data_IF_186946994284
#
_entry.id   IF_186946994284
#
_cell.length_a   1.000
_cell.length_b   1.000
_cell.length_c   1.000
_cell.angle_alpha   90.00
_cell.angle_beta   90.00
_cell.angle_gamma   90.00
#
_symmetry.space_group_name_H-M   'P 1'
#
loop_
_entity.id
_entity.type
_entity.pdbx_description
1 polymer ?
#
# COMPACT_ATOMS: atom_id res chain seq x y z
N UNK A 1 22.78 -50.12 -44.31
CA UNK A 1 21.90 -49.71 -43.06
C UNK A 1 21.89 -48.26 -43.71
N UNK A 2 20.27 -47.84 -43.61
CA UNK A 2 20.24 -46.25 -44.15
C UNK A 2 19.03 -46.13 -43.19
N UNK A 3 18.77 -45.65 -42.10
CA UNK A 3 17.83 -45.47 -41.28
C UNK A 3 17.31 -44.17 -41.16
N UNK A 4 16.12 -43.57 -41.90
CA UNK A 4 15.39 -42.49 -41.70
C UNK A 4 15.23 -42.40 -40.64
N UNK A 5 15.59 -40.88 -40.14
CA UNK A 5 14.18 -40.61 -39.05
C UNK A 5 14.01 -39.11 -39.14
N UNK A 6 12.44 -39.19 -39.19
CA UNK A 6 11.69 -37.91 -38.66
C UNK A 6 10.22 -37.88 -39.34
N UNK A 7 9.15 -38.38 -38.87
CA UNK A 7 8.11 -37.35 -38.64
C UNK A 7 7.47 -37.14 -37.40
N UNK A 8 7.66 -37.26 -36.32
CA UNK A 8 7.55 -37.64 -35.29
C UNK A 8 6.80 -35.88 -34.02
N UNK A 9 8.39 -34.68 -34.70
CA UNK A 9 7.88 -33.64 -33.46
C UNK A 9 7.46 -32.45 -34.61
N UNK A 10 6.78 -32.31 -35.52
CA UNK A 10 5.90 -31.82 -35.94
C UNK A 10 4.50 -31.80 -35.54
N UNK A 11 3.82 -32.64 -35.49
CA UNK A 11 3.15 -33.19 -34.75
C UNK A 11 2.34 -32.67 -33.14
N UNK A 12 3.52 -33.26 -32.49
CA UNK A 12 3.77 -32.57 -30.96
C UNK A 12 3.41 -30.96 -30.86
N UNK A 13 4.20 -29.93 -32.13
CA UNK A 13 4.30 -28.89 -32.22
C UNK A 13 3.36 -27.99 -32.01
N UNK A 14 2.83 -28.73 -33.33
CA UNK A 14 1.11 -28.36 -34.18
C UNK A 14 -0.07 -28.80 -32.72
N UNK A 15 -0.23 -29.52 -32.01
CA UNK A 15 -0.53 -29.73 -30.82
C UNK A 15 -0.93 -28.76 -29.63
N UNK A 16 0.84 -28.66 -29.27
CA UNK A 16 0.62 -27.84 -28.30
C UNK A 16 0.24 -26.61 -28.62
N UNK A 17 0.44 -25.77 -29.88
CA UNK A 17 0.05 -24.32 -30.35
C UNK A 17 -1.74 -24.65 -30.62
N UNK A 18 -2.32 -26.00 -30.98
CA UNK A 18 -3.37 -25.68 -30.45
C UNK A 18 -4.46 -25.60 -29.63
N UNK A 19 -3.55 -26.23 -28.43
CA UNK A 19 -4.10 -26.46 -27.15
C UNK A 19 -3.76 -24.75 -25.98
N UNK A 20 -2.57 -24.30 -26.21
CA UNK A 20 -2.43 -22.83 -26.14
C UNK A 20 -2.97 -22.19 -26.62
N UNK A 21 -3.76 -22.43 -27.87
CA UNK A 21 -4.52 -21.38 -28.07
C UNK A 21 -6.04 -21.80 -27.83
N UNK A 22 -6.43 -22.71 -28.11
CA UNK A 22 -7.56 -22.91 -27.30
C UNK A 22 -7.74 -22.27 -25.49
N UNK A 23 -6.57 -22.76 -24.74
CA UNK A 23 -6.89 -22.20 -23.20
C UNK A 23 -6.45 -20.54 -23.03
N UNK A 24 -5.81 -20.04 -24.28
CA UNK A 24 -5.89 -18.51 -24.62
C UNK A 24 -7.35 -17.68 -24.98
N UNK A 25 -8.13 -18.49 -25.43
CA UNK A 25 -9.48 -18.22 -25.90
C UNK A 25 -10.31 -18.34 -24.76
N UNK A 26 -9.99 -19.33 -23.80
CA UNK A 26 -11.31 -19.75 -22.93
C UNK A 26 -10.47 -18.63 -21.77
N UNK A 27 -9.35 -18.31 -21.03
CA UNK A 27 -9.43 -17.38 -20.60
C UNK A 27 -9.61 -15.79 -20.75
N UNK A 28 -9.66 -15.88 -21.76
CA UNK A 28 -10.59 -14.52 -22.90
C UNK A 28 -12.22 -14.86 -22.42
N UNK A 29 -12.55 -16.03 -22.72
CA UNK A 29 -14.28 -15.70 -22.65
C UNK A 29 -14.45 -15.67 -20.92
N UNK A 30 -13.31 -16.23 -20.33
CA UNK A 30 -13.62 -16.03 -18.62
C UNK A 30 -13.39 -14.60 -18.07
N UNK A 31 -12.40 -13.69 -18.90
CA UNK A 31 -12.59 -12.20 -18.80
C UNK A 31 -13.64 -11.45 -19.53
N UNK A 32 -14.23 -11.64 -20.40
CA UNK A 32 -15.39 -11.40 -20.81
C UNK A 32 -16.61 -11.68 -20.50
N UNK A 33 -16.52 -12.78 -19.56
CA UNK A 33 -18.10 -13.23 -19.30
C UNK A 33 -18.12 -12.77 -17.73
N UNK A 34 -17.49 -12.16 -17.49
CA UNK A 34 -17.21 -11.29 -16.03
C UNK A 34 -17.30 -9.96 -16.34
N UNK A 35 -17.50 -9.04 -17.87
CA UNK A 35 -18.71 -8.31 -18.36
C UNK A 35 -20.21 -8.08 -18.57
N UNK A 36 -20.92 -8.10 -17.93
CA UNK A 36 -22.88 -7.94 -18.67
C UNK A 36 -23.74 -8.90 -18.61
N UNK A 37 -24.07 -8.73 -17.49
CA UNK A 37 -25.69 -9.38 -17.54
C UNK A 37 -26.37 -7.63 -17.00
N UNK A 38 -26.71 -6.92 -18.24
CA UNK A 38 -27.71 -6.03 -18.60
C UNK A 38 -27.56 -5.48 -20.03
N UNK A 39 -27.80 -5.99 -20.97
CA UNK A 39 -29.10 -5.43 -21.49
C UNK A 39 -29.21 -6.10 -22.99
N UNK A 40 -30.60 -6.20 -23.10
CA UNK A 40 -31.50 -6.29 -24.33
C UNK A 40 -31.39 -6.08 -25.46
N UNK A 41 -31.10 -6.73 -26.46
CA UNK A 41 -31.88 -6.64 -27.71
C UNK A 41 -32.34 -5.09 -28.54
N UNK A 42 -31.29 -5.08 -29.50
CA UNK A 42 -31.26 -3.97 -30.53
C UNK A 42 -31.94 -4.85 -31.75
N UNK A 43 -33.05 -4.35 -32.04
CA UNK A 43 -33.72 -4.42 -33.73
C UNK A 43 -33.33 -3.22 -34.63
N UNK A 44 -32.68 -3.47 -35.42
CA UNK A 44 -32.44 -2.28 -36.93
C UNK A 44 -33.64 -1.21 -36.99
N UNK A 45 -33.07 0.00 -37.43
CA UNK A 45 -33.09 0.63 -38.28
C UNK A 45 -32.73 1.89 -38.41
N UNK A 46 -32.71 2.69 -39.64
CA UNK A 46 -31.54 3.53 -40.28
C UNK A 46 -32.49 5.14 -40.30
N UNK A 47 -31.18 6.31 -40.26
CA UNK A 47 -31.94 7.14 -41.03
C UNK A 47 -32.47 7.96 -40.92
N UNK A 48 -32.15 9.48 -40.67
CA UNK A 48 -32.41 10.40 -41.29
C UNK A 48 -32.17 11.74 -40.09
N UNK A 49 -32.01 13.10 -41.02
CA UNK A 49 -30.96 13.81 -40.84
C UNK A 49 -31.74 14.94 -40.04
N UNK A 50 -31.64 15.96 -39.17
CA UNK A 50 -31.46 17.75 -39.44
C UNK A 50 -31.62 18.11 -38.11
N UNK A 51 -30.77 19.65 -37.93
CA UNK A 51 -31.09 20.68 -37.72
C UNK A 51 -31.22 21.25 -36.15
N UNK A 52 -30.46 21.88 -35.04
CA UNK A 52 -31.13 23.35 -34.39
C UNK A 52 -31.60 23.12 -33.12
N UNK A 53 -30.62 23.09 -32.13
CA UNK A 53 -31.62 24.74 -30.85
C UNK A 53 -32.01 24.41 -29.62
N UNK A 54 -31.93 24.88 -28.67
CA UNK A 54 -32.32 25.34 -27.52
C UNK A 54 -31.94 24.51 -25.95
N UNK A 55 -31.77 25.54 -25.80
CA UNK A 55 -31.31 24.94 -24.02
C UNK A 55 -32.49 24.25 -23.27
N UNK A 56 -31.91 23.82 -22.03
CA UNK A 56 -33.35 22.95 -21.12
C UNK A 56 -32.01 22.36 -20.09
N UNK A 57 -32.42 23.16 -18.46
CA UNK A 57 -31.97 22.86 -17.09
C UNK A 57 -32.78 21.51 -16.37
N UNK A 58 -32.42 21.20 -16.21
CA UNK A 58 -33.03 20.18 -15.35
C UNK A 58 -31.82 19.36 -14.52
N UNK A 59 -32.33 19.14 -13.35
CA UNK A 59 -31.75 18.47 -12.02
C UNK A 59 -31.06 16.96 -12.10
N UNK A 60 -29.91 17.08 -11.68
CA UNK A 60 -29.38 15.46 -11.13
C UNK A 60 -29.79 14.90 -10.51
N UNK A 61 -30.59 13.89 -10.34
CA UNK A 61 -31.42 12.83 -9.57
C UNK A 61 -29.85 12.32 -9.14
N UNK A 62 -29.99 12.46 -7.78
CA UNK A 62 -28.37 11.24 -7.06
C UNK A 62 -29.22 10.02 -7.13
N UNK A 63 -28.99 8.80 -7.84
CA UNK A 63 -29.46 7.43 -7.80
C UNK A 63 -28.94 7.06 -6.41
N UNK A 64 -30.15 6.94 -5.46
CA UNK A 64 -29.65 6.14 -4.00
C UNK A 64 -29.58 4.87 -4.47
N UNK A 65 -28.51 3.99 -3.86
CA UNK A 65 -28.25 2.65 -3.64
C UNK A 65 -28.57 2.57 -2.32
N UNK A 66 -29.74 2.12 -1.92
CA UNK A 66 -29.84 1.27 -0.80
C UNK A 66 -29.21 -0.40 -0.99
N UNK A 67 -28.18 -0.92 -1.03
CA UNK A 67 -27.74 -1.93 -0.56
C UNK A 67 -28.30 -2.53 0.88
N UNK A 68 -29.43 -3.26 0.96
CA UNK A 68 -29.90 -3.66 1.96
C UNK A 68 -30.15 -5.40 1.22
N UNK A 69 -29.25 -6.40 1.89
CA UNK A 69 -29.43 -7.43 1.69
C UNK A 69 -27.94 -8.17 2.51
N UNK A 70 -28.39 -8.63 3.25
CA UNK A 70 -27.55 -9.30 4.65
C UNK A 70 -28.01 -10.67 4.14
N UNK A 71 -27.05 -11.26 2.73
CA UNK A 71 -26.47 -12.37 2.57
C UNK A 71 -24.72 -12.69 3.09
N UNK A 72 -24.74 -13.39 4.81
CA UNK A 72 -23.54 -13.51 5.05
C UNK A 72 -23.20 -14.72 3.95
N UNK A 73 -22.09 -14.38 2.94
CA UNK A 73 -21.40 -15.53 2.26
C UNK A 73 -20.80 -15.90 3.66
N UNK A 74 -20.88 -17.15 3.75
CA UNK A 74 -19.98 -17.86 5.19
C UNK A 74 -18.12 -18.03 4.10
N UNK A 75 -17.69 -17.07 4.44
CA UNK A 75 -15.85 -16.76 3.77
C UNK A 75 -15.74 -18.39 4.35
N UNK A 76 -15.22 -19.57 3.83
CA UNK A 76 -14.67 -20.40 4.54
C UNK A 76 -13.21 -20.22 4.58
N UNK A 77 -12.82 -20.29 5.89
CA UNK A 77 -11.83 -20.12 6.62
C UNK A 77 -10.51 -21.06 6.20
N UNK A 78 -10.55 -20.58 4.66
CA UNK A 78 -8.63 -21.62 4.53
C UNK A 78 -8.11 -21.07 5.64
N UNK A 79 -7.72 -21.83 6.40
CA UNK A 79 -6.80 -21.70 7.98
C UNK A 79 -5.23 -22.07 6.88
N UNK A 80 -4.68 -21.18 6.47
CA UNK A 80 -3.73 -20.87 5.91
C UNK A 80 -2.10 -20.51 6.85
N UNK A 81 -1.22 -21.22 6.65
CA UNK A 81 -0.69 -21.86 7.65
C UNK A 81 0.63 -20.75 7.26
N UNK A 82 1.49 -19.51 7.59
CA UNK A 82 2.42 -18.97 6.98
C UNK A 82 3.89 -19.05 7.49
N UNK A 83 4.74 -19.19 7.32
CA UNK A 83 6.11 -18.92 7.79
C UNK A 83 6.73 -17.52 7.12
N UNK A 84 8.01 -16.95 7.97
CA UNK A 84 8.49 -16.09 7.98
C UNK A 84 9.83 -17.05 8.03
N UNK A 85 10.39 -16.58 6.29
CA UNK A 85 11.77 -16.34 5.86
C UNK A 85 12.91 -15.54 5.66
N UNK A 86 13.96 -15.22 5.63
CA UNK A 86 14.98 -14.69 5.64
C UNK A 86 14.40 -14.20 4.11
N UNK A 87 14.20 -12.99 3.47
CA UNK A 87 14.80 -12.40 2.10
C UNK A 87 15.49 -13.25 1.16
N UNK A 88 15.49 -13.51 0.09
CA UNK A 88 16.33 -14.25 -1.32
C UNK A 88 16.01 -13.93 -2.89
N UNK A 89 16.70 -14.27 -3.02
CA UNK A 89 16.86 -13.55 -4.84
C UNK A 89 15.01 -14.09 -5.42
N UNK A 90 14.57 -15.47 -4.78
CA UNK A 90 13.68 -15.27 -5.51
C UNK A 90 11.79 -14.53 -5.04
N UNK A 91 12.56 -13.56 -4.13
CA UNK A 91 11.15 -12.79 -3.42
C UNK A 91 11.52 -11.73 -4.80
N UNK A 92 12.78 -11.75 -5.31
CA UNK A 92 12.54 -10.05 -5.97
C UNK A 92 12.02 -8.94 -6.32
N UNK A 93 10.99 -10.69 -7.19
CA UNK A 93 9.96 -9.61 -8.23
C UNK A 93 8.48 -9.42 -7.20
N UNK A 94 8.77 -10.25 -6.20
CA UNK A 94 7.71 -9.79 -5.37
C UNK A 94 7.52 -8.79 -4.28
N UNK A 95 8.99 -8.75 -4.00
CA UNK A 95 9.40 -7.54 -3.08
C UNK A 95 8.93 -6.39 -4.09
N UNK A 96 9.44 -6.11 -5.25
CA UNK A 96 9.12 -4.99 -6.56
C UNK A 96 7.93 -4.66 -6.08
N UNK A 97 6.82 -6.15 -6.23
CA UNK A 97 5.72 -5.38 -6.45
C UNK A 97 4.95 -4.62 -5.42
N UNK A 98 5.56 -5.62 -3.88
CA UNK A 98 4.97 -4.89 -2.89
C UNK A 98 5.44 -3.24 -2.79
N UNK A 99 6.56 -3.38 -2.53
CA UNK A 99 7.07 -1.54 -2.90
C UNK A 99 6.19 -0.70 -3.96
N UNK A 100 6.30 -1.67 -5.10
CA UNK A 100 4.92 -0.13 -5.81
C UNK A 100 4.16 -0.02 -5.15
N UNK A 101 2.81 -0.67 -4.13
CA UNK A 101 2.09 -0.45 -3.27
C UNK A 101 2.82 0.95 -2.53
N UNK A 102 3.72 0.37 -2.20
CA UNK A 102 4.02 1.94 -0.96
C UNK A 102 3.96 3.12 -2.03
N UNK A 103 4.90 2.94 -2.71
CA UNK A 103 5.45 4.46 -3.64
C UNK A 103 3.99 5.00 -5.02
N UNK A 104 3.55 4.23 -5.00
CA UNK A 104 2.39 4.38 -6.20
C UNK A 104 2.87 4.51 -7.23
N UNK A 105 2.60 6.06 -7.76
CA UNK A 105 3.11 6.96 -9.00
C UNK A 105 4.62 7.71 -8.87
N UNK A 106 5.26 7.03 -8.00
CA UNK A 106 6.47 8.15 -7.02
C UNK A 106 7.85 7.80 -8.35
N UNK A 107 8.03 8.45 -8.73
CA UNK A 107 9.92 8.05 -9.25
C UNK A 107 10.40 7.69 -8.29
N UNK A 108 10.24 6.54 -7.82
CA UNK A 108 11.63 5.37 -7.40
C UNK A 108 11.59 4.16 -7.90
N UNK A 109 13.31 4.13 -7.42
CA UNK A 109 13.74 2.04 -8.22
C UNK A 109 13.48 1.79 -7.09
N UNK A 110 12.00 1.16 -7.19
CA UNK A 110 11.34 -0.20 -6.23
C UNK A 110 12.42 -1.77 -6.78
N UNK A 111 12.76 -1.94 -7.72
CA UNK A 111 13.57 -3.09 -8.11
C UNK A 111 15.14 -3.15 -7.72
N UNK A 112 15.77 -1.24 -7.63
CA UNK A 112 17.12 -1.10 -6.76
C UNK A 112 16.70 -1.38 -5.28
N UNK A 113 15.75 -0.81 -4.61
CA UNK A 113 15.27 -0.83 -3.24
C UNK A 113 15.19 -2.83 -3.15
N UNK A 114 14.18 -3.12 -3.88
CA UNK A 114 14.41 -4.49 -3.55
C UNK A 114 15.68 -5.62 -3.27
N UNK A 115 16.30 -5.40 -4.46
CA UNK A 115 17.80 -6.02 -4.80
C UNK A 115 18.19 -5.60 -3.14
N UNK A 116 18.44 -4.45 -2.46
CA UNK A 116 18.87 -3.97 -0.87
C UNK A 116 17.92 -4.73 0.27
N UNK A 117 16.55 -5.02 -0.15
CA UNK A 117 16.17 -6.03 0.69
C UNK A 117 16.73 -7.25 0.77
N UNK A 118 16.69 -8.04 -0.41
CA UNK A 118 17.14 -9.11 -0.24
C UNK A 118 18.56 -9.02 -0.02
N UNK A 119 19.52 -8.02 -0.43
CA UNK A 119 21.44 -7.82 0.13
C UNK A 119 21.36 -8.07 1.62
N UNK A 120 20.08 -7.28 2.25
CA UNK A 120 20.58 -7.40 3.72
C UNK A 120 20.52 -8.62 4.59
N UNK A 121 19.70 -9.59 3.80
CA UNK A 121 19.76 -10.73 4.72
C UNK A 121 21.03 -11.20 5.19
N UNK A 122 20.07 -11.95 6.47
CA UNK A 122 18.86 -12.25 7.43
C UNK A 122 17.83 -11.17 7.80
N UNK A 123 18.38 -10.10 7.50
CA UNK A 123 17.82 -8.95 8.01
C UNK A 123 16.07 -8.83 7.93
N UNK A 124 15.21 -8.92 8.54
CA UNK A 124 14.00 -9.23 8.18
C UNK A 124 13.59 -10.45 7.60
N UNK A 125 12.56 -10.41 7.00
CA UNK A 125 11.54 -11.42 6.51
C UNK A 125 10.71 -11.40 5.42
N UNK A 126 10.38 -12.50 4.36
CA UNK A 126 9.19 -12.34 3.52
C UNK A 126 8.71 -13.13 4.49
N UNK A 127 6.70 -13.42 3.51
CA UNK A 127 5.60 -13.87 4.41
C UNK A 127 5.35 -14.67 3.12
N UNK A 128 5.59 -16.18 3.34
CA UNK A 128 4.89 -17.52 2.15
C UNK A 128 3.85 -18.48 2.74
N UNK A 129 3.42 -18.73 2.35
CA UNK A 129 1.97 -20.22 2.52
C UNK A 129 3.78 -21.36 3.27
N UNK A 130 3.20 -22.05 4.13
CA UNK A 130 4.34 -23.40 5.18
C UNK A 130 3.63 -24.03 3.86
N UNK A 131 2.84 -24.45 3.37
CA UNK A 131 2.57 -25.87 2.44
C UNK A 131 2.75 -25.16 0.93
N UNK A 132 3.60 -25.57 0.46
CA UNK A 132 4.10 -25.77 -0.82
C UNK A 132 2.49 -26.84 -1.28
N UNK A 133 1.12 -26.36 -2.31
CA UNK A 133 0.47 -27.71 -2.70
C UNK A 133 1.26 -28.34 -3.33
N UNK A 134 1.12 -29.55 -3.07
CA UNK A 134 1.54 -31.02 -3.03
C UNK A 134 1.23 -31.14 -5.48
N UNK A 135 0.32 -30.35 -5.57
CA UNK A 135 0.33 -29.78 -6.87
C UNK A 135 0.38 -28.68 -7.34
N UNK A 136 1.48 -28.33 -8.60
CA UNK A 136 1.51 -27.40 -9.79
C UNK A 136 2.76 -26.36 -8.84
N UNK A 137 2.89 -26.80 -10.68
CA UNK A 137 4.38 -26.03 -11.16
C UNK A 137 4.11 -23.93 -10.74
N UNK A 138 3.28 -23.83 -9.29
CA UNK A 138 3.77 -23.10 -9.22
C UNK A 138 4.39 -22.01 -8.73
N UNK A 139 4.93 -20.56 -9.21
CA UNK A 139 5.78 -20.07 -8.47
C UNK A 139 5.84 -19.43 -6.81
N UNK A 140 6.70 -19.81 -5.67
CA UNK A 140 6.09 -19.69 -4.54
C UNK A 140 6.07 -18.48 -4.39
N UNK A 141 5.21 -17.75 -4.18
CA UNK A 141 4.46 -16.22 -4.36
C UNK A 141 5.15 -15.49 -2.49
N UNK A 142 5.65 -14.27 -2.77
CA UNK A 142 5.41 -13.72 -1.24
C UNK A 142 4.29 -13.01 -1.13
N UNK A 143 3.91 -12.79 0.34
CA UNK A 143 2.50 -12.15 0.41
C UNK A 143 3.14 -10.88 1.08
N UNK A 144 4.21 -10.99 1.66
CA UNK A 144 4.57 -9.16 2.36
C UNK A 144 5.94 -9.68 2.77
N UNK A 145 6.76 -8.48 3.34
CA UNK A 145 8.06 -8.06 3.85
C UNK A 145 7.87 -7.37 4.48
N UNK A 146 8.60 -7.49 5.98
CA UNK A 146 9.38 -6.90 6.78
C UNK A 146 10.83 -6.87 6.77
N UNK A 147 11.36 -5.64 6.55
CA UNK A 147 13.04 -5.43 6.54
C UNK A 147 13.54 -3.90 6.79
N UNK A 148 14.26 -3.72 6.87
CA UNK A 148 14.94 -2.04 7.22
C UNK A 148 16.30 -2.43 6.02
N UNK A 149 16.18 -1.17 5.12
CA UNK A 149 17.78 -0.80 4.02
C UNK A 149 17.86 0.57 4.38
N UNK A 150 18.88 0.67 4.30
CA UNK A 150 19.95 2.19 4.67
C UNK A 150 19.16 3.14 3.62
N UNK A 151 19.16 4.23 4.16
CA UNK A 151 19.14 5.69 2.55
C UNK A 151 20.20 6.29 2.21
N UNK A 152 20.92 6.03 3.37
CA UNK A 152 22.22 6.71 3.37
C UNK A 152 23.55 6.56 2.55
N UNK A 153 23.24 5.65 1.59
CA UNK A 153 23.63 5.02 0.39
C UNK A 153 24.17 5.75 -0.67
N UNK A 154 24.37 5.38 -1.88
CA UNK A 154 24.84 5.98 -2.96
C UNK A 154 23.69 5.30 -4.22
N UNK A 155 22.48 4.13 -3.52
CA UNK A 155 21.38 3.94 -4.54
C UNK A 155 20.70 4.87 -4.90
N UNK A 156 19.87 4.44 -5.89
CA UNK A 156 19.17 5.77 -6.73
C UNK A 156 17.83 5.93 -5.98
N UNK A 157 17.49 4.61 -5.30
CA UNK A 157 15.97 4.84 -4.41
C UNK A 157 16.50 4.86 -3.14
N UNK A 158 17.41 5.42 -2.94
CA UNK A 158 17.64 6.08 -1.80
C UNK A 158 17.56 7.77 -1.71
N UNK A 159 18.36 8.24 -2.34
CA UNK A 159 18.27 9.73 -2.79
C UNK A 159 16.52 10.24 -3.65
N UNK A 160 15.79 9.43 -3.77
CA UNK A 160 14.53 9.46 -4.59
C UNK A 160 13.36 9.29 -3.24
N UNK A 161 13.76 8.34 -2.39
CA UNK A 161 12.70 8.21 -1.23
C UNK A 161 12.97 9.72 -0.21
N UNK A 162 14.24 9.91 -0.18
CA UNK A 162 14.25 11.26 0.57
C UNK A 162 13.69 12.60 -0.42
N UNK A 163 14.11 12.63 -1.54
CA UNK A 163 13.45 13.47 -2.10
C UNK A 163 11.49 13.54 -2.25
N UNK A 164 11.51 12.23 -2.03
CA UNK A 164 9.98 12.22 -2.17
C UNK A 164 9.10 12.45 -0.66
N UNK A 165 9.99 12.39 0.03
CA UNK A 165 9.15 12.44 1.64
C UNK A 165 9.46 14.03 1.81
N UNK A 166 10.42 14.83 1.28
CA UNK A 166 11.18 16.05 1.55
C UNK A 166 9.91 17.36 0.81
N UNK A 167 9.52 16.22 -0.97
CA UNK A 167 8.65 17.38 -1.25
C UNK A 167 7.03 17.73 -0.89
N UNK A 168 6.71 15.92 -0.12
CA UNK A 168 5.23 15.83 0.27
C UNK A 168 5.39 16.32 1.90
N UNK A 169 6.29 16.11 2.45
CA UNK A 169 6.08 16.78 4.27
C UNK A 169 6.46 18.59 3.93
N UNK A 170 7.05 18.91 2.85
CA UNK A 170 6.89 20.81 3.04
C UNK A 170 5.69 20.79 2.07
N UNK A 171 4.86 20.13 1.36
CA UNK A 171 2.85 20.51 1.11
C UNK A 171 2.22 20.13 2.32
N UNK A 172 2.61 19.08 2.64
CA UNK A 172 1.34 18.66 3.69
C UNK A 172 1.56 18.82 5.09
N UNK A 173 2.85 18.73 5.36
CA UNK A 173 3.44 18.97 7.14
C UNK A 173 3.33 20.48 7.82
N UNK A 174 3.00 20.70 8.91
CA UNK A 174 3.11 22.34 9.04
C UNK A 174 5.31 22.20 8.83
N UNK A 175 5.84 23.43 9.07
CA UNK A 175 6.87 24.07 8.69
C UNK A 175 7.62 23.34 9.88
N UNK A 176 7.24 22.96 11.70
CA UNK A 176 8.13 22.66 12.21
C UNK A 176 8.59 21.09 11.83
N UNK A 177 7.50 20.76 11.42
CA UNK A 177 7.57 18.99 11.22
C UNK A 177 8.51 18.85 9.80
N UNK A 178 8.25 19.58 9.07
CA UNK A 178 9.08 19.88 7.90
C UNK A 178 10.56 19.77 7.77
N UNK A 179 11.30 20.87 9.08
CA UNK A 179 12.37 21.14 9.66
C UNK A 179 13.60 19.94 10.30
N UNK A 180 11.81 19.22 10.75
CA UNK A 180 12.85 17.58 11.52
C UNK A 180 13.36 17.02 10.48
N UNK A 181 12.15 16.50 9.47
CA UNK A 181 12.34 15.93 7.96
C UNK A 181 13.93 16.41 7.25
N UNK A 182 13.34 17.66 7.04
CA UNK A 182 14.83 18.45 6.22
C UNK A 182 15.79 18.09 7.30
N UNK A 183 16.14 18.08 8.77
CA UNK A 183 17.07 18.30 9.34
C UNK A 183 17.84 16.18 9.50
N UNK A 184 16.89 15.54 8.91
CA UNK A 184 17.87 14.52 9.36
C UNK A 184 17.73 13.78 7.84
N UNK A 185 17.06 13.74 6.67
CA UNK A 185 17.12 13.25 5.23
C UNK A 185 18.18 14.36 4.48
N UNK A 186 18.29 15.69 4.93
CA UNK A 186 19.48 16.42 4.00
C UNK A 186 18.15 16.97 3.33
N UNK A 187 19.26 17.98 2.35
CA UNK A 187 19.30 18.21 0.49
C UNK A 187 19.87 17.97 0.42
N UNK A 188 20.19 16.98 -0.28
CA UNK A 188 21.25 16.74 -1.27
C UNK A 188 21.97 14.64 -0.17
N UNK A 189 23.02 15.05 0.77
CA UNK A 189 23.25 14.07 1.27
C UNK A 189 23.32 13.68 2.98
N UNK A 190 22.28 12.76 3.52
CA UNK A 190 22.08 12.46 4.76
C UNK A 190 23.50 13.16 5.94
N UNK A 191 23.34 13.23 6.91
CA UNK A 191 24.36 13.89 7.95
C UNK A 191 24.08 12.44 8.96
N UNK A 192 22.30 12.00 9.16
CA UNK A 192 22.62 10.70 10.21
C UNK A 192 22.62 9.51 9.30
N UNK A 193 22.41 8.35 10.38
CA UNK A 193 22.51 7.00 9.28
C UNK A 193 20.77 6.87 9.10
N UNK A 194 20.03 6.44 8.69
CA UNK A 194 18.28 6.24 8.59
C UNK A 194 18.15 4.92 7.90
N UNK A 195 17.61 4.39 8.39
CA UNK A 195 17.06 2.94 7.96
C UNK A 195 15.58 3.38 7.48
N UNK A 196 15.12 2.79 6.14
CA UNK A 196 13.78 2.70 5.56
C UNK A 196 13.00 1.08 6.20
N UNK A 197 12.02 1.31 6.94
CA UNK A 197 11.34 0.04 7.69
C UNK A 197 10.66 0.42 6.42
N UNK A 198 10.48 -1.36 5.58
CA UNK A 198 9.33 -1.65 5.01
C UNK A 198 8.37 -2.58 5.71
N UNK A 199 7.67 -2.55 6.25
CA UNK A 199 6.61 -3.16 6.71
C UNK A 199 4.94 -3.21 5.70
N UNK A 200 5.22 -4.22 4.89
CA UNK A 200 4.31 -4.56 3.63
C UNK A 200 3.56 -5.79 3.63
N UNK A 201 2.32 -5.88 3.21
CA UNK A 201 2.09 -7.02 2.81
C UNK A 201 0.29 -6.88 2.47
N UNK A 202 0.36 -8.29 1.25
CA UNK A 202 -1.26 -8.42 1.25
C UNK A 202 -2.35 -7.89 2.17
N UNK A 203 -3.23 -7.19 1.14
CA UNK A 203 -4.24 -6.81 1.98
C UNK A 203 -5.16 -7.99 2.66
N UNK A 204 -5.92 -7.82 3.95
CA UNK A 204 -6.32 -8.44 4.50
C UNK A 204 -5.77 -9.70 5.30
N UNK A 205 -4.08 -9.46 5.06
CA UNK A 205 -3.13 -10.79 6.05
C UNK A 205 -3.25 -10.80 7.12
N UNK A 206 -3.23 -11.63 7.99
CA UNK A 206 -3.71 -12.12 8.88
C UNK A 206 -2.60 -11.44 9.99
N UNK A 207 -3.00 -10.52 10.88
CA UNK A 207 -1.96 -9.30 11.92
C UNK A 207 -1.10 -10.60 12.82
N UNK A 208 -1.29 -11.75 13.14
CA UNK A 208 -0.82 -12.72 13.85
C UNK A 208 0.84 -12.72 13.09
N UNK A 209 1.20 -12.48 12.35
CA UNK A 209 2.58 -12.49 12.08
C UNK A 209 3.06 -12.03 12.57
N UNK A 210 2.54 -10.79 12.81
CA UNK A 210 3.65 -9.53 12.74
C UNK A 210 4.00 -9.20 14.06
N UNK A 211 3.52 -10.71 15.16
CA UNK A 211 4.76 -10.54 16.51
C UNK A 211 5.85 -11.12 16.30
N UNK A 212 5.79 -12.50 16.01
CA UNK A 212 6.86 -12.93 15.46
C UNK A 212 8.08 -12.47 14.66
N UNK A 213 7.32 -11.74 13.82
CA UNK A 213 7.99 -10.93 12.78
C UNK A 213 8.93 -9.84 13.06
N UNK A 214 8.26 -8.92 14.12
CA UNK A 214 8.87 -8.13 14.84
C UNK A 214 9.96 -8.28 15.60
N UNK A 215 9.96 -9.21 16.61
CA UNK A 215 10.62 -10.31 17.10
C UNK A 215 11.83 -10.72 16.83
N UNK A 216 11.69 -11.13 15.43
CA UNK A 216 13.31 -11.69 14.64
C UNK A 216 13.94 -10.35 14.17
N UNK A 217 12.63 -9.55 13.59
CA UNK A 217 13.56 -8.05 12.89
C UNK A 217 14.03 -7.32 14.35
N UNK A 218 13.96 -7.30 15.21
CA UNK A 218 14.32 -6.81 16.37
C UNK A 218 15.91 -7.38 16.92
N UNK A 219 15.53 -8.89 17.33
CA UNK A 219 16.91 -9.41 17.17
C UNK A 219 17.78 -9.32 16.06
N UNK A 220 17.64 -9.06 14.75
CA UNK A 220 18.56 -9.14 13.88
C UNK A 220 19.00 -7.58 13.39
N UNK A 221 18.43 -6.56 13.68
CA UNK A 221 18.90 -5.35 14.27
C UNK A 221 19.69 -4.69 15.30
N UNK A 222 19.24 -5.70 16.73
CA UNK A 222 20.09 -5.54 17.99
C UNK A 222 21.74 -6.27 17.56
N UNK A 223 21.72 -7.48 16.57
CA UNK A 223 22.93 -8.18 15.97
C UNK A 223 23.78 -7.25 15.00
N UNK A 224 23.22 -6.03 14.87
CA UNK A 224 23.97 -5.47 13.97
C UNK A 224 25.02 -4.65 14.66
N UNK A 225 26.56 -4.66 13.65
CA UNK A 225 27.80 -3.87 14.33
C UNK A 225 27.05 -2.71 14.23
N UNK A 226 27.87 -1.63 15.00
CA UNK A 226 27.66 -0.28 15.60
C UNK A 226 27.77 0.43 14.41
N UNK A 227 28.55 0.27 13.09
CA UNK A 227 28.91 1.12 12.08
C UNK A 227 27.40 1.27 11.26
N UNK A 228 26.54 0.04 11.38
CA UNK A 228 25.16 -0.24 10.58
C UNK A 228 24.25 0.05 11.13
N UNK A 229 24.45 0.66 12.86
CA UNK A 229 22.94 0.87 13.24
C UNK A 229 22.77 2.37 12.77
N UNK A 230 21.18 2.16 13.01
CA UNK A 230 20.55 3.56 12.22
C UNK A 230 20.52 4.13 13.14
N UNK A 231 20.46 6.34 13.10
CA UNK A 231 20.22 6.87 14.50
C UNK A 231 18.44 6.74 14.27
N UNK A 232 18.20 7.22 13.18
CA UNK A 232 16.57 7.23 13.16
C UNK A 232 16.22 5.85 11.77
N UNK A 233 15.01 5.94 12.24
CA UNK A 233 13.67 4.92 11.14
C UNK A 233 12.66 5.49 10.95
N UNK A 234 13.03 5.57 9.52
CA UNK A 234 11.54 6.10 8.24
C UNK A 234 10.38 4.86 8.41
N UNK A 235 9.42 4.98 8.20
CA UNK A 235 8.38 4.35 7.39
C UNK A 235 7.26 4.95 7.25
N UNK A 236 6.72 4.81 5.87
CA UNK A 236 5.02 4.77 5.49
C UNK A 236 4.11 3.88 5.61
N UNK A 237 3.12 4.42 6.44
CA UNK A 237 1.99 3.61 6.81
C UNK A 237 0.77 3.93 5.77
N UNK A 238 0.20 3.01 5.56
CA UNK A 238 -1.04 3.04 4.61
C UNK A 238 -2.03 3.42 5.72
N UNK A 239 -2.90 4.06 5.73
CA UNK A 239 -4.29 4.23 6.70
C UNK A 239 -5.28 4.81 5.41
N UNK A 240 -6.83 4.80 6.11
CA UNK A 240 -7.75 5.20 5.54
C UNK A 240 -7.97 6.18 6.73
N UNK A 241 -8.16 7.63 6.44
CA UNK A 241 -8.38 8.40 7.53
C UNK A 241 -10.03 9.62 7.11
N UNK A 242 -11.11 9.19 7.90
CA UNK A 242 -11.67 9.96 8.04
C UNK A 242 -12.26 11.71 7.80
N UNK A 243 -12.56 11.66 6.87
CA UNK A 243 -13.04 13.05 6.06
C UNK A 243 -14.04 13.74 6.39
N UNK A 244 -14.73 13.07 6.87
CA UNK A 244 -16.53 13.91 6.99
C UNK A 244 -16.34 13.72 8.87
N UNK A 245 -16.55 14.81 9.47
CA UNK A 245 -16.77 15.25 10.80
C UNK A 245 -18.02 14.72 11.41
N UNK A 246 -17.78 13.84 11.90
CA UNK A 246 -19.06 14.27 13.13
C UNK A 246 -19.88 15.66 13.66
N UNK A 247 -20.49 16.07 13.32
CA UNK A 247 -21.07 17.48 13.15
C UNK A 247 -21.44 17.43 14.99
N UNK A 248 -20.56 17.14 15.87
CA UNK A 248 -20.61 17.04 17.28
C UNK A 248 -19.97 17.77 17.96
N UNK A 249 -20.20 19.36 17.59
CA UNK A 249 -19.92 20.66 18.29
C UNK A 249 -20.50 21.58 17.92
N UNK A 250 -21.84 21.80 18.03
CA UNK A 250 -22.66 22.83 17.70
C UNK A 250 -22.38 23.89 18.50
N UNK A 251 -20.95 24.53 18.10
CA UNK A 251 -20.78 26.16 18.62
C UNK A 251 -20.36 26.98 17.58
N UNK A 252 -21.41 26.97 16.51
CA UNK A 252 -21.54 28.55 15.57
C UNK A 252 -21.10 29.66 16.05
N UNK A 253 -19.40 30.06 16.04
CA UNK A 253 -19.53 31.56 16.73
C UNK A 253 -20.13 32.58 15.32
N UNK A 254 -20.48 32.94 16.35
CA UNK A 254 -21.65 34.70 15.71
C UNK A 254 -20.48 35.14 14.81
N UNK A 255 -21.46 35.29 13.64
CA UNK A 255 -20.32 36.08 11.75
C UNK A 255 -20.25 37.58 12.80
N UNK A 256 -19.09 37.41 13.20
CA UNK A 256 -17.80 38.98 13.39
C UNK A 256 -16.94 38.38 12.36
N UNK A 257 -17.32 39.78 11.53
CA UNK A 257 -15.96 39.82 10.27
C UNK A 257 -15.19 38.86 10.44
N UNK A 258 -15.25 37.96 9.91
CA UNK A 258 -14.01 36.53 9.03
C UNK A 258 -12.79 37.69 8.43
N UNK A 259 -11.60 38.08 9.57
CA UNK A 259 -10.05 38.24 9.10
C UNK A 259 -10.17 37.35 8.20
N UNK A 260 -9.53 37.33 7.06
CA UNK A 260 -9.03 36.16 5.67
C UNK A 260 -7.95 35.33 6.45
N UNK A 261 -7.90 34.58 7.20
CA UNK A 261 -6.93 33.53 7.38
C UNK A 261 -5.71 33.31 6.55
N UNK A 262 -4.64 33.46 7.27
CA UNK A 262 -3.31 33.57 5.99
C UNK A 262 -3.10 32.13 5.46
N UNK A 263 -2.37 31.86 4.61
CA UNK A 263 -2.07 30.47 3.95
C UNK A 263 -1.35 29.46 5.10
N UNK A 264 -0.31 29.76 5.84
CA UNK A 264 -0.08 28.77 6.48
C UNK A 264 -0.89 28.53 7.68
N UNK A 265 -2.07 29.81 8.71
CA UNK A 265 -2.85 29.44 9.58
C UNK A 265 -3.47 28.11 8.82
N UNK A 266 -4.56 28.62 7.93
CA UNK A 266 -4.97 27.13 6.93
C UNK A 266 -4.17 26.04 6.87
N UNK A 267 -3.20 25.75 6.69
CA UNK A 267 -2.36 24.67 6.64
C UNK A 267 -2.64 24.13 7.80
N UNK A 268 -1.65 25.01 8.78
CA UNK A 268 -1.85 24.19 10.32
C UNK A 268 -3.01 23.43 10.89
N UNK A 269 -4.67 24.61 10.30
CA UNK A 269 -5.91 23.98 11.10
C UNK A 269 -6.12 22.87 10.14
N UNK A 270 -5.85 23.10 9.01
CA UNK A 270 -5.83 21.68 7.94
C UNK A 270 -5.57 19.79 8.50
N UNK A 271 -3.94 20.62 8.78
CA UNK A 271 -3.22 19.33 9.79
C UNK A 271 -3.62 18.95 10.98
N UNK A 272 -3.74 19.61 11.48
CA UNK A 272 -4.64 19.44 13.19
C UNK A 272 -6.04 18.61 13.07
N UNK A 273 -6.81 18.80 12.26
CA UNK A 273 -7.90 18.44 11.97
C UNK A 273 -7.64 16.99 11.32
N UNK A 274 -6.81 16.99 10.68
CA UNK A 274 -6.55 15.54 9.93
C UNK A 274 -5.64 14.48 10.81
N UNK A 275 -5.16 14.71 11.92
CA UNK A 275 -4.77 14.55 12.91
C UNK A 275 -5.31 13.98 13.74
N UNK A 276 -6.31 14.57 13.91
CA UNK A 276 -7.87 14.44 15.16
C UNK A 276 -8.66 13.10 14.22
N UNK A 277 -8.87 13.04 12.93
CA UNK A 277 -9.70 12.76 12.39
C UNK A 277 -9.52 11.45 13.25
N UNK A 278 -10.40 10.12 13.07
CA UNK A 278 -10.52 8.52 13.44
C UNK A 278 -9.42 8.20 11.64
N UNK A 279 -9.10 6.98 12.25
CA UNK A 279 -7.45 6.37 11.37
C UNK A 279 -8.33 5.04 11.49
N UNK A 280 -8.34 4.31 10.43
CA UNK A 280 -7.90 2.95 10.21
C UNK A 280 -6.63 2.31 9.82
N UNK A 281 -6.02 1.65 10.37
CA UNK A 281 -4.77 1.08 9.78
C UNK A 281 -5.12 -0.36 8.99
N UNK A 282 -4.53 0.16 7.78
CA UNK A 282 -3.94 -1.57 7.12
C UNK A 282 -3.77 -2.37 7.78
N UNK A 283 -2.30 -2.05 8.37
CA UNK A 283 -1.63 -3.28 9.64
C UNK A 283 -1.76 -2.31 10.82
N UNK A 284 -3.02 -3.70 11.59
CA UNK A 284 -2.99 -3.29 12.89
C UNK A 284 -2.17 -3.13 13.53
N UNK A 285 -0.98 -3.15 13.55
CA UNK A 285 0.37 -3.42 14.75
C UNK A 285 0.81 -2.17 14.29
N UNK A 286 0.43 -1.47 13.02
CA UNK A 286 1.04 0.06 13.28
C UNK A 286 0.31 0.88 14.04
N UNK A 287 -0.87 0.71 14.78
CA UNK A 287 -1.87 1.47 15.24
C UNK A 287 -1.06 2.10 16.82
N UNK A 288 -0.12 0.85 17.30
CA UNK A 288 0.68 0.94 18.61
C UNK A 288 1.75 1.56 18.13
N UNK A 289 1.95 2.43 17.47
CA UNK A 289 2.94 3.70 17.03
C UNK A 289 2.52 4.70 17.65
N UNK A 290 0.79 4.48 17.83
CA UNK A 290 0.41 6.17 18.24
C UNK A 290 -0.40 5.72 19.61
N UNK A 291 -0.37 4.56 20.02
CA UNK A 291 -0.79 4.15 21.60
C UNK A 291 0.11 4.99 22.69
N UNK A 292 1.38 4.25 23.01
CA UNK A 292 2.24 4.61 23.87
C UNK A 292 3.42 5.65 23.49
N UNK A 293 3.67 5.82 22.31
CA UNK A 293 4.60 7.56 22.20
C UNK A 293 4.53 8.15 20.75
N UNK A 294 3.61 8.88 21.41
CA UNK A 294 3.08 9.68 20.00
C UNK A 294 4.19 11.10 20.39
N UNK A 295 5.57 11.16 20.58
CA UNK A 295 6.46 12.14 20.68
C UNK A 295 7.82 11.93 19.40
N UNK A 296 6.95 11.33 17.93
CA UNK A 296 7.96 11.50 16.94
C UNK A 296 7.37 12.33 15.94
N UNK A 297 7.81 13.19 14.99
CA UNK A 297 7.84 13.23 13.81
C UNK A 297 6.91 13.13 12.72
N UNK A 298 5.63 12.84 12.72
CA UNK A 298 5.15 12.74 11.40
C UNK A 298 4.28 13.59 10.80
N UNK A 299 3.93 13.36 9.34
CA UNK A 299 3.10 14.01 8.20
C UNK A 299 2.36 13.13 7.73
N UNK A 300 0.92 13.30 6.89
CA UNK A 300 0.06 12.60 6.07
C UNK A 300 -0.27 12.93 5.01
N UNK A 301 -0.15 12.75 3.88
CA UNK A 301 -0.87 13.19 2.56
C UNK A 301 -1.63 12.07 1.88
N UNK A 302 -3.16 12.80 1.24
CA UNK A 302 -3.90 11.71 0.52
C UNK A 302 -2.88 11.07 -0.91
N UNK A 303 -3.90 10.17 -1.12
CA UNK A 303 -2.82 9.08 -2.37
C UNK A 303 -4.47 8.55 -3.15
N UNK A 304 -5.44 9.42 -3.06
CA UNK A 304 -6.69 9.36 -3.68
C UNK A 304 -6.69 8.98 -5.40
N UNK A 305 -5.91 10.11 -5.97
CA UNK A 305 -5.70 10.47 -6.70
C UNK A 305 -4.63 9.54 -7.71
N UNK A 306 -3.79 8.78 -6.92
CA UNK A 306 -2.61 8.08 -7.18
C UNK A 306 -3.14 6.33 -7.77
N UNK A 307 -3.77 6.25 -6.70
CA UNK A 307 -4.66 4.87 -6.35
C UNK A 307 -5.60 4.17 -7.56
N UNK A 308 -5.58 3.46 -8.80
CA UNK A 308 -6.81 2.88 -9.31
C UNK A 308 -7.82 2.38 -8.91
N UNK A 309 -9.09 2.94 -9.52
CA UNK A 309 -10.24 2.53 -8.85
C UNK A 309 -10.76 1.17 -8.13
N UNK A 310 -10.22 0.10 -8.96
CA UNK A 310 -10.58 -1.53 -8.72
C UNK A 310 -9.34 -1.63 -7.31
N UNK A 311 -8.98 -0.81 -7.03
CA UNK A 311 -7.61 -0.78 -5.96
C UNK A 311 -8.55 -1.44 -4.82
N UNK A 312 -8.01 -2.62 -3.93
CA UNK A 312 -8.39 -2.25 -2.54
C UNK A 312 -8.01 -1.83 -1.75
N UNK A 313 -7.23 -0.98 -1.76
CA UNK A 313 -7.00 0.44 -0.83
C UNK A 313 -7.78 1.44 -1.22
N UNK A 314 -8.68 1.48 -2.20
CA UNK A 314 -9.57 2.43 -1.43
C UNK A 314 -10.78 3.04 -1.08
N UNK A 315 -10.91 4.14 -1.27
CA UNK A 315 -11.92 4.75 -0.46
C UNK A 315 -12.74 3.97 0.22
N UNK A 316 -13.15 3.91 1.23
CA UNK A 316 -14.27 2.96 2.52
C UNK A 316 -15.57 3.73 3.00
N UNK A 317 -16.17 3.47 3.03
CA UNK A 317 -17.65 3.73 3.50
C UNK A 317 -18.13 2.91 4.91
N UNK A 318 -17.98 3.47 6.06
CA UNK A 318 -18.21 2.59 7.18
C UNK A 318 -18.63 3.60 8.21
N UNK A 319 -20.06 2.32 8.85
CA UNK A 319 -20.94 3.77 9.26
C UNK A 319 -21.31 4.80 9.03
N UNK A 320 -21.64 4.77 7.55
CA UNK A 320 -22.10 6.46 7.48
C UNK A 320 -20.90 7.48 6.79
N UNK A 321 -19.63 7.17 7.46
CA UNK A 321 -18.54 7.72 7.43
C UNK A 321 -17.65 7.76 6.30
N UNK A 322 -16.92 8.45 5.41
CA UNK A 322 -16.17 8.15 4.20
C UNK A 322 -14.49 8.03 4.60
N UNK A 323 -14.00 7.44 4.51
CA UNK A 323 -12.72 7.11 5.01
C UNK A 323 -11.64 7.04 3.45
N UNK A 324 -10.72 7.75 3.50
CA UNK A 324 -9.97 8.47 2.46
C UNK A 324 -8.51 7.58 2.47
N UNK A 325 -7.75 7.13 1.41
CA UNK A 325 -6.64 6.72 1.55
C UNK A 325 -5.45 7.81 1.60
N UNK A 326 -4.68 7.45 2.46
CA UNK A 326 -3.26 8.23 2.94
C UNK A 326 -2.52 7.43 3.18
N UNK A 327 -0.91 8.00 2.68
CA UNK A 327 0.11 8.02 3.45
C UNK A 327 0.53 8.34 4.33
N UNK A 328 0.65 7.90 5.54
CA UNK A 328 1.39 8.77 6.71
C UNK A 328 2.91 7.85 7.24
N UNK A 329 3.48 9.25 7.43
CA UNK A 329 4.87 9.11 7.02
C UNK A 329 5.57 9.36 8.39
N UNK A 330 6.02 8.24 9.32
CA UNK A 330 6.57 8.81 10.66
C UNK A 330 8.50 8.34 10.91
N UNK A 331 9.24 9.48 10.96
CA UNK A 331 10.38 9.25 11.53
C UNK A 331 10.65 9.17 13.05
N UNK A 332 11.06 7.86 13.80
CA UNK A 332 11.35 7.37 14.74
C UNK A 332 12.92 7.19 15.05
N UNK A 333 12.80 7.81 16.14
CA UNK A 333 14.71 7.23 16.78
C UNK A 333 14.47 5.71 16.93
N UNK A 334 15.77 5.48 16.97
CA UNK A 334 15.93 4.08 17.36
C UNK A 334 14.69 3.42 18.55
N UNK A 335 15.03 3.80 19.74
CA UNK A 335 14.69 3.70 20.60
C UNK A 335 13.08 3.90 20.31
N UNK A 336 12.76 4.14 19.71
CA UNK A 336 11.37 4.38 19.46
C UNK A 336 10.68 3.19 18.54
N UNK A 337 11.44 2.94 17.75
CA UNK A 337 11.46 1.54 16.81
C UNK A 337 11.20 0.40 17.71
N UNK A 338 12.45 0.75 18.54
CA UNK A 338 12.30 -0.74 19.43
C UNK A 338 11.40 -0.78 20.40
N UNK A 339 11.07 0.10 21.02
CA UNK A 339 9.43 -0.09 21.72
C UNK A 339 8.40 -0.25 21.08
N UNK A 340 8.32 0.46 19.97
CA UNK A 340 7.19 -0.02 18.82
C UNK A 340 7.10 -1.66 18.90
N UNK A 341 8.59 -2.22 17.91
CA UNK A 341 8.63 -3.46 17.71
C UNK A 341 8.31 -4.47 19.22
N UNK A 342 8.90 -4.10 20.56
CA UNK A 342 8.75 -4.70 21.75
C UNK A 342 7.25 -4.42 22.08
N UNK A 343 6.28 -3.86 21.65
CA UNK A 343 4.97 -3.52 21.91
C UNK A 343 4.09 -4.46 21.21
N UNK A 344 4.40 -4.46 19.52
CA UNK A 344 3.94 -5.31 18.14
C UNK A 344 3.89 -6.65 19.23
N UNK A 345 5.27 -7.66 19.51
CA UNK A 345 5.79 -8.56 20.07
C UNK A 345 4.52 -8.65 21.13
N UNK A 346 4.16 -7.90 22.29
CA UNK A 346 3.12 -8.36 23.45
C UNK A 346 1.72 -8.31 23.11
N UNK A 347 1.62 -7.74 21.58
CA UNK A 347 0.45 -7.86 21.56
C UNK A 347 -0.60 -8.96 20.36
N UNK A 348 0.22 -8.88 19.27
CA UNK A 348 0.24 -9.55 18.72
C UNK A 348 1.58 -11.58 18.94
N UNK A 349 1.84 -11.45 20.08
CA UNK A 349 2.37 -12.77 20.73
C UNK A 349 0.90 -13.94 20.79
N UNK A 350 1.56 -15.32 20.39
CA UNK A 350 -0.06 -16.09 20.21
C UNK A 350 0.00 -17.10 21.66
#
# INVERSE_FOLDING_TARGET
MNTTKRPLEKNKKDSIKSITKERKLELRKIAENGQIENENKEEEESDQESEEGEESDDGEAVQEIEDGNDQSEEMAKLDFEFEALPPAEDDLEDIERLLIQIFLQAEVDEREMAKAVVGQSPMGCVFRPAEESEDDESEAITYGVLSIVPLNGTENFQSQVAALILQRSKKHATDEIFKKFANVLGVGRMSSKVGFLVNERMLNFPAQIAGPAFNSLAEDYNGLAEERRFDHILTILKVRICTEQCASSSERPNVGKKRKLGKGARKRLAVERTIESDVIFDNLEEQLLFQHSSDFPFFQYPVESEIEKSSKFHSLRRDGRIFRPFRRVCLLSVDQFLQFASSVVRSFSV
#
